data_IF_699278526197
#
_entry.id   IF_699278526197
#
_cell.length_a   1.000
_cell.length_b   1.000
_cell.length_c   1.000
_cell.angle_alpha   90.00
_cell.angle_beta   90.00
_cell.angle_gamma   90.00
#
_symmetry.space_group_name_H-M   'P 1'
#
loop_
_entity.id
_entity.type
_entity.pdbx_description
1 polymer ?
#
# COMPACT_ATOMS: atom_id res chain seq x y z
N UNK A 1 -5.19 -16.40 -11.94
CA UNK A 1 -4.68 -16.22 -13.58
C UNK A 1 -3.43 -14.37 -13.84
N UNK A 2 -4.41 -13.53 -13.36
CA UNK A 2 -3.28 -12.59 -13.49
C UNK A 2 -2.00 -12.39 -12.77
N UNK A 3 -1.87 -12.91 -11.74
CA UNK A 3 -0.56 -12.72 -11.40
C UNK A 3 -0.18 -14.11 -11.67
N UNK A 4 -0.82 -14.68 -11.96
CA UNK A 4 0.08 -16.26 -11.81
C UNK A 4 0.07 -16.44 -13.39
N UNK A 5 -0.11 -15.76 -14.64
CA UNK A 5 0.08 -16.27 -15.89
C UNK A 5 0.74 -14.93 -16.60
N UNK A 6 0.68 -14.14 -15.56
CA UNK A 6 1.31 -12.11 -16.50
C UNK A 6 0.18 -11.58 -17.31
N UNK A 7 0.62 -10.65 -17.56
CA UNK A 7 -0.71 -9.61 -18.15
C UNK A 7 -0.55 -10.11 -19.83
N UNK A 8 0.08 -10.85 -20.03
CA UNK A 8 -0.16 -11.76 -21.84
C UNK A 8 -0.86 -12.17 -21.68
N UNK A 9 -0.92 -13.25 -20.76
CA UNK A 9 -2.01 -14.75 -21.03
C UNK A 9 -3.46 -14.10 -20.24
N UNK A 10 -3.54 -12.81 -19.76
CA UNK A 10 -5.20 -12.31 -18.79
C UNK A 10 -5.69 -11.95 -20.01
N UNK A 11 -6.92 -12.25 -19.97
CA UNK A 11 -7.69 -11.66 -21.02
C UNK A 11 -9.60 -11.91 -20.35
N UNK A 12 -10.07 -10.75 -21.22
CA UNK A 12 -11.84 -10.81 -20.47
C UNK A 12 -12.59 -12.03 -20.44
N UNK A 13 -12.09 -12.51 -22.04
CA UNK A 13 -12.48 -14.00 -22.14
C UNK A 13 -12.53 -14.96 -21.21
N UNK A 14 -11.12 -15.20 -20.63
CA UNK A 14 -10.56 -15.99 -19.59
C UNK A 14 -11.41 -15.85 -18.32
N UNK A 15 -11.46 -14.42 -18.08
CA UNK A 15 -12.47 -14.05 -16.70
C UNK A 15 -13.82 -14.40 -16.83
N UNK A 16 -14.21 -14.25 -17.95
CA UNK A 16 -15.71 -15.18 -18.31
C UNK A 16 -15.69 -16.23 -17.95
N UNK A 17 -14.79 -17.28 -18.61
CA UNK A 17 -15.14 -18.27 -18.86
C UNK A 17 -14.74 -18.97 -17.10
N UNK A 18 -13.60 -18.04 -16.04
CA UNK A 18 -13.36 -18.55 -14.93
C UNK A 18 -14.79 -17.87 -13.95
N UNK A 19 -15.80 -17.38 -14.04
CA UNK A 19 -16.41 -16.84 -13.60
C UNK A 19 -18.02 -17.34 -13.94
N UNK A 20 -17.82 -18.17 -14.87
CA UNK A 20 -18.83 -18.99 -15.28
C UNK A 20 -19.92 -18.21 -16.13
N UNK A 21 -19.79 -17.15 -16.45
CA UNK A 21 -20.20 -16.29 -17.18
C UNK A 21 -19.77 -16.13 -19.11
N UNK A 22 -20.92 -15.71 -19.40
CA UNK A 22 -21.17 -15.54 -21.45
C UNK A 22 -19.64 -14.91 -21.39
N UNK A 23 -18.87 -15.22 -22.60
CA UNK A 23 -17.94 -14.52 -22.89
C UNK A 23 -18.21 -13.01 -23.33
N UNK A 24 -19.78 -12.24 -23.61
CA UNK A 24 -19.77 -11.12 -23.96
C UNK A 24 -19.93 -10.08 -22.49
N UNK A 25 -20.24 -10.70 -21.21
CA UNK A 25 -20.57 -10.58 -19.78
C UNK A 25 -19.75 -9.48 -19.59
N UNK A 26 -18.51 -9.56 -19.61
CA UNK A 26 -17.06 -8.65 -18.82
C UNK A 26 -17.33 -7.49 -19.75
N UNK A 27 -17.26 -7.98 -21.06
CA UNK A 27 -17.76 -6.53 -22.05
C UNK A 27 -18.29 -5.25 -21.62
N UNK A 28 -19.63 -5.96 -21.02
CA UNK A 28 -20.63 -4.70 -20.49
C UNK A 28 -20.22 -4.06 -19.64
N UNK A 29 -19.13 -4.34 -18.90
CA UNK A 29 -18.55 -3.46 -17.73
C UNK A 29 -17.02 -2.89 -17.95
N UNK A 30 -16.41 -3.72 -18.93
CA UNK A 30 -14.85 -3.19 -19.06
C UNK A 30 -15.05 -3.48 -20.99
N UNK A 31 -14.42 -2.12 -21.08
CA UNK A 31 -13.96 -2.29 -22.78
C UNK A 31 -12.76 -3.01 -22.99
N UNK A 32 -11.72 -3.03 -22.51
CA UNK A 32 -10.86 -3.48 -22.24
C UNK A 32 -9.94 -4.40 -21.25
N UNK A 33 -9.03 -5.05 -21.44
CA UNK A 33 -8.25 -5.70 -20.02
C UNK A 33 -7.79 -4.60 -19.62
N UNK A 34 -7.27 -4.04 -19.98
CA UNK A 34 -6.69 -2.43 -19.51
C UNK A 34 -7.78 -1.56 -18.49
N UNK A 35 -8.50 -1.47 -18.60
CA UNK A 35 -10.03 -0.78 -17.94
C UNK A 35 -10.16 -2.12 -16.78
N UNK A 36 -10.48 -3.13 -16.90
CA UNK A 36 -10.47 -4.32 -15.82
C UNK A 36 -9.57 -4.11 -14.67
N UNK A 37 -7.90 -4.15 -15.06
CA UNK A 37 -7.09 -3.74 -14.65
C UNK A 37 -7.11 -3.17 -13.58
N UNK A 38 -7.42 -1.55 -14.17
CA UNK A 38 -7.35 -0.45 -13.58
C UNK A 38 -8.53 -0.89 -13.05
N UNK A 39 -9.96 -1.03 -12.79
CA UNK A 39 -10.84 -1.32 -12.14
C UNK A 39 -9.98 -2.25 -10.70
N UNK A 40 -8.94 -3.35 -10.99
CA UNK A 40 -9.16 -4.21 -10.04
C UNK A 40 -8.03 -2.73 -9.05
N UNK A 41 -7.19 -2.68 -9.60
CA UNK A 41 -6.10 -1.79 -8.85
C UNK A 41 -6.86 -0.37 -8.01
N UNK A 42 -7.94 0.05 -8.36
CA UNK A 42 -8.76 1.19 -7.82
C UNK A 42 -9.35 0.19 -6.76
N UNK A 43 -9.82 -0.86 -6.58
CA UNK A 43 -10.69 -1.43 -5.81
C UNK A 43 -9.88 -1.91 -4.63
N UNK A 44 -8.54 -2.64 -5.25
CA UNK A 44 -7.65 -2.66 -4.22
C UNK A 44 -6.80 -1.43 -3.75
N UNK A 45 -6.63 -0.40 -4.09
CA UNK A 45 -6.63 0.60 -3.34
C UNK A 45 -7.02 1.91 -2.45
N UNK A 46 -9.01 1.11 -2.56
CA UNK A 46 -9.77 1.81 -1.68
C UNK A 46 -9.79 1.20 -0.45
N UNK A 47 -9.49 -0.48 -0.80
CA UNK A 47 -9.70 -1.53 0.07
C UNK A 47 -8.42 -1.10 1.22
N UNK A 48 -7.37 -1.14 0.42
CA UNK A 48 -6.00 -0.51 1.35
C UNK A 48 -5.59 0.51 2.05
N UNK A 49 -6.37 2.12 2.06
CA UNK A 49 -6.24 3.13 2.13
C UNK A 49 -7.46 2.91 3.15
N UNK A 50 -9.00 2.57 3.15
CA UNK A 50 -9.64 1.83 4.05
C UNK A 50 -9.37 1.57 5.68
N UNK A 51 -8.28 0.53 4.85
CA UNK A 51 -7.57 -0.53 6.34
C UNK A 51 -6.59 0.27 7.12
N UNK A 52 -5.82 1.20 6.65
CA UNK A 52 -5.28 2.50 7.09
C UNK A 52 -6.32 3.57 7.91
N UNK A 53 -6.65 3.59 7.36
CA UNK A 53 -8.13 4.78 7.86
C UNK A 53 -8.77 4.17 8.69
N UNK A 54 -9.34 3.01 8.97
CA UNK A 54 -9.79 2.59 10.45
C UNK A 54 -8.67 2.57 11.47
N UNK A 55 -7.51 2.51 10.88
CA UNK A 55 -6.19 2.59 12.38
C UNK A 55 -5.67 3.86 12.91
N UNK A 56 -5.92 5.06 11.29
CA UNK A 56 -5.52 6.35 11.79
C UNK A 56 -6.78 6.78 12.89
N UNK A 57 -8.29 6.39 12.92
CA UNK A 57 -9.07 6.60 14.09
C UNK A 57 -9.09 6.33 15.07
N UNK A 58 -9.02 4.43 15.14
CA UNK A 58 -8.81 4.30 16.18
C UNK A 58 -7.54 4.60 17.38
N UNK A 59 -6.53 5.18 17.00
CA UNK A 59 -5.66 5.92 17.69
C UNK A 59 -5.75 7.54 17.31
N UNK A 60 -6.67 8.25 16.90
CA UNK A 60 -6.12 9.46 16.82
C UNK A 60 -5.97 10.41 17.90
N UNK A 61 -5.56 9.97 18.97
CA UNK A 61 -5.14 10.63 20.20
C UNK A 61 -4.01 10.37 20.44
N UNK A 62 -3.12 9.48 19.89
CA UNK A 62 -1.40 8.73 20.12
C UNK A 62 -1.01 9.06 18.94
N UNK A 63 -0.32 10.05 18.02
CA UNK A 63 0.46 9.97 17.27
C UNK A 63 1.73 8.97 17.30
N UNK A 64 2.08 8.47 17.84
CA UNK A 64 3.64 7.64 18.02
C UNK A 64 2.70 6.11 17.90
N UNK A 65 1.69 5.59 18.46
CA UNK A 65 0.83 4.46 18.39
C UNK A 65 0.24 4.42 17.39
N UNK A 66 -0.19 5.45 16.70
CA UNK A 66 -0.75 5.47 15.46
C UNK A 66 0.31 5.35 14.32
N UNK A 67 0.79 5.77 13.96
CA UNK A 67 1.96 5.51 13.12
C UNK A 67 2.85 4.24 13.00
N UNK A 68 2.89 3.55 14.22
CA UNK A 68 3.02 2.28 14.71
C UNK A 68 2.30 1.38 13.94
N UNK A 69 1.14 1.43 14.58
CA UNK A 69 -0.27 0.28 14.15
C UNK A 69 -0.07 0.47 12.45
N UNK A 70 -0.42 2.08 11.89
CA UNK A 70 -0.34 1.99 10.59
C UNK A 70 0.86 1.24 9.88
N UNK A 71 1.99 1.25 10.22
CA UNK A 71 3.20 0.62 9.47
C UNK A 71 2.91 -1.01 9.67
N UNK A 72 2.51 -1.20 10.56
CA UNK A 72 1.96 -3.08 11.23
C UNK A 72 0.70 -3.30 10.00
N UNK A 73 -0.16 -2.56 10.14
CA UNK A 73 -1.32 -2.29 9.43
C UNK A 73 -0.75 -2.67 7.51
N UNK A 74 0.16 -1.68 7.08
CA UNK A 74 0.48 -1.77 5.99
C UNK A 74 0.87 -3.15 5.89
N UNK A 75 2.01 -3.21 6.44
CA UNK A 75 2.75 -4.78 6.28
C UNK A 75 1.71 -5.96 6.36
N UNK A 76 0.78 -6.08 6.89
CA UNK A 76 -0.19 -7.03 7.45
C UNK A 76 -0.87 -7.16 6.25
N UNK A 77 -2.03 -5.75 5.57
CA UNK A 77 -2.36 -5.66 4.31
C UNK A 77 -1.73 -6.58 3.16
N UNK A 78 -0.58 -6.16 2.88
CA UNK A 78 0.19 -6.66 1.68
C UNK A 78 0.52 -8.11 1.67
N UNK A 79 1.02 -8.83 3.11
CA UNK A 79 1.28 -9.68 3.58
C UNK A 79 0.31 -11.12 3.05
N UNK A 80 -1.23 -10.66 3.67
CA UNK A 80 -2.37 -11.34 3.50
C UNK A 80 -2.81 -11.25 2.03
N UNK A 81 -2.15 -10.88 1.42
CA UNK A 81 -2.75 -10.08 0.17
C UNK A 81 -2.00 -10.02 -0.59
N UNK A 82 -1.15 -10.93 -1.36
CA UNK A 82 0.46 -10.51 -1.59
C UNK A 82 0.22 -10.15 -3.25
N UNK A 83 -1.29 -10.85 -3.91
CA UNK A 83 -1.68 -10.65 -5.32
C UNK A 83 -2.06 -9.19 -5.61
N UNK A 84 -2.36 -8.29 -4.18
CA UNK A 84 -2.68 -7.21 -4.00
C UNK A 84 -1.60 -6.09 -4.48
N UNK A 85 -0.28 -6.27 -3.69
CA UNK A 85 1.28 -5.93 -4.12
C UNK A 85 1.24 -5.53 -5.53
N UNK A 86 0.92 -6.96 -6.47
CA UNK A 86 1.16 -6.76 -7.84
C UNK A 86 0.39 -5.89 -8.29
N UNK A 87 -0.83 -5.18 -8.40
CA UNK A 87 -2.12 -4.64 -8.54
C UNK A 87 -1.58 -3.24 -7.93
N UNK A 88 -1.16 -2.86 -6.97
CA UNK A 88 -0.63 -1.51 -6.19
C UNK A 88 0.45 -1.02 -6.89
N UNK A 89 1.79 -1.53 -7.43
CA UNK A 89 2.98 -1.16 -7.12
C UNK A 89 3.49 -1.82 -8.73
N UNK A 90 3.33 -2.89 -9.19
CA UNK A 90 3.71 -3.75 -10.38
C UNK A 90 3.47 -3.61 -11.61
N UNK A 91 1.75 -2.63 -11.63
CA UNK A 91 0.48 -2.69 -13.14
C UNK A 91 0.86 -1.88 -14.04
N UNK A 92 1.67 -0.30 -13.43
CA UNK A 92 2.13 0.15 -14.78
C UNK A 92 0.83 1.21 -13.98
N UNK A 93 0.23 1.66 -12.67
CA UNK A 93 -0.63 2.54 -12.27
C UNK A 93 -0.10 3.41 -11.80
N UNK A 94 -0.03 4.42 -12.37
CA UNK A 94 0.95 5.73 -12.26
C UNK A 94 0.51 6.48 -10.77
N UNK A 95 0.94 5.97 -9.79
CA UNK A 95 0.82 6.83 -8.44
C UNK A 95 1.95 7.17 -8.16
N UNK A 96 2.09 8.76 -8.52
CA UNK A 96 3.48 9.39 -8.62
C UNK A 96 3.37 10.21 -7.24
N UNK A 97 4.48 9.95 -6.53
CA UNK A 97 4.83 11.18 -5.34
C UNK A 97 5.81 12.23 -5.95
N UNK A 98 5.50 13.24 -6.01
CA UNK A 98 6.39 14.22 -6.30
C UNK A 98 6.79 14.72 -5.11
N UNK A 99 8.20 15.07 -4.96
CA UNK A 99 8.96 15.72 -4.48
C UNK A 99 9.20 16.99 -4.59
N UNK A 100 9.08 18.30 -4.23
CA UNK A 100 9.36 19.56 -4.62
C UNK A 100 10.32 20.16 -3.17
N UNK A 101 11.02 20.67 -3.15
CA UNK A 101 11.79 21.25 -2.17
C UNK A 101 11.57 20.38 -0.65
N UNK A 102 10.88 20.35 0.16
CA UNK A 102 10.75 19.69 1.18
C UNK A 102 8.59 19.86 1.41
N UNK A 103 8.32 19.61 0.40
CA UNK A 103 6.87 19.01 -0.14
C UNK A 103 6.66 17.67 -0.78
N UNK A 104 5.55 16.87 -0.17
CA UNK A 104 5.38 15.82 -0.71
C UNK A 104 4.18 15.92 -1.20
N UNK A 105 4.04 15.91 -2.88
CA UNK A 105 2.43 16.05 -3.24
C UNK A 105 2.19 14.96 -3.96
N UNK A 106 0.97 14.53 -4.36
CA UNK A 106 0.39 13.55 -4.63
C UNK A 106 -1.26 13.57 -5.53
N UNK A 107 -1.09 13.27 -6.74
CA UNK A 107 -1.89 13.64 -7.66
C UNK A 107 -3.44 13.56 -7.40
N UNK A 108 -3.27 12.45 -6.76
CA UNK A 108 -4.57 11.81 -5.61
C UNK A 108 -4.56 11.61 -4.62
N UNK A 109 -5.82 12.03 -3.73
CA UNK A 109 -5.88 11.39 -2.18
C UNK A 109 -5.92 9.90 -2.06
N UNK A 110 -5.29 9.82 -1.51
CA UNK A 110 -5.21 7.91 -1.21
C UNK A 110 -4.24 7.45 0.01
N UNK A 111 -3.71 6.03 0.20
CA UNK A 111 -2.90 5.97 1.38
C UNK A 111 -1.71 6.46 1.99
N UNK A 112 -0.89 6.91 0.56
CA UNK A 112 -0.18 8.06 1.07
C UNK A 112 -0.23 9.18 1.86
N UNK A 113 -1.35 9.67 1.39
CA UNK A 113 -1.84 10.99 1.64
C UNK A 113 -1.97 10.92 3.17
N UNK A 114 -2.68 10.02 3.25
CA UNK A 114 -3.55 9.65 5.00
C UNK A 114 -1.81 9.28 5.52
N UNK A 115 -0.92 8.44 4.97
CA UNK A 115 -0.06 7.90 5.74
C UNK A 115 0.75 9.29 5.96
N UNK A 116 1.36 9.77 5.21
CA UNK A 116 1.64 11.38 5.47
C UNK A 116 1.41 12.08 6.14
N UNK A 117 0.05 12.31 6.45
CA UNK A 117 -0.49 13.38 7.44
C UNK A 117 -0.50 12.75 8.96
N UNK A 118 -0.60 11.34 9.39
CA UNK A 118 -0.38 10.68 10.76
C UNK A 118 1.72 10.58 10.59
N UNK A 119 2.00 10.22 9.83
CA UNK A 119 3.37 10.42 9.88
C UNK A 119 4.45 11.84 10.00
N UNK A 120 3.71 13.31 9.81
CA UNK A 120 4.32 14.54 10.29
C UNK A 120 3.21 14.78 11.93
N UNK A 121 1.86 14.11 11.64
CA UNK A 121 1.95 14.65 13.36
C UNK A 121 2.66 13.83 13.59
N UNK A 122 3.32 12.61 13.81
CA UNK A 122 4.24 11.90 14.88
C UNK A 122 5.78 12.71 14.59
N UNK A 123 5.86 13.48 13.60
CA UNK A 123 7.33 13.93 13.51
C UNK A 123 7.45 15.83 14.46
N UNK A 124 5.94 16.00 14.21
CA UNK A 124 5.72 17.23 14.99
C UNK A 124 5.34 16.75 16.67
N UNK A 125 5.12 15.50 17.20
CA UNK A 125 4.98 15.19 18.94
C UNK A 125 6.33 15.23 19.23
N UNK A 126 7.30 15.06 18.02
CA UNK A 126 8.82 14.65 18.84
C UNK A 126 9.66 15.58 17.97
N UNK A 127 9.21 16.81 17.84
CA UNK A 127 10.10 18.07 17.57
C UNK A 127 10.78 18.15 16.54
N UNK A 128 10.78 17.36 15.66
CA UNK A 128 11.53 17.15 14.50
C UNK A 128 11.24 18.21 13.41
N UNK A 129 12.39 19.18 12.93
CA UNK A 129 11.91 20.00 11.74
C UNK A 129 11.54 19.89 10.50
N UNK A 130 10.27 21.06 10.64
CA UNK A 130 9.37 20.44 9.29
C UNK A 130 10.51 20.61 7.84
N UNK A 131 11.87 20.91 7.58
CA UNK A 131 12.42 20.89 6.65
C UNK A 131 12.64 19.26 6.14
N UNK A 132 12.81 18.15 7.59
CA UNK A 132 13.29 17.05 7.36
C UNK A 132 11.99 16.38 7.27
N UNK A 133 10.74 16.63 6.82
CA UNK A 133 9.65 16.18 6.84
C UNK A 133 9.50 14.87 5.74
N UNK A 134 9.83 15.50 4.49
CA UNK A 134 9.68 15.22 3.33
C UNK A 134 10.69 13.71 3.24
N UNK A 135 11.95 14.04 3.65
CA UNK A 135 12.81 12.66 4.00
C UNK A 135 12.36 11.73 4.92
N UNK A 136 11.89 12.26 6.03
CA UNK A 136 11.69 11.12 6.93
C UNK A 136 9.90 10.38 6.18
N UNK A 137 9.34 11.04 5.95
CA UNK A 137 7.91 10.21 5.43
C UNK A 137 8.48 9.21 4.08
N UNK A 138 9.51 10.11 3.43
CA UNK A 138 9.95 8.78 2.53
C UNK A 138 10.31 7.41 2.89
N UNK A 139 10.99 7.77 3.34
CA UNK A 139 11.58 6.83 4.71
C UNK A 139 10.73 5.83 5.29
N UNK A 140 9.99 6.17 5.91
CA UNK A 140 8.78 5.40 6.61
C UNK A 140 8.32 4.84 5.96
N UNK A 141 7.69 5.98 4.83
CA UNK A 141 7.30 4.40 4.28
C UNK A 141 8.33 3.48 3.14
N UNK A 142 8.90 3.78 2.50
CA UNK A 142 9.70 3.48 2.05
C UNK A 142 10.23 2.23 3.18
N UNK A 143 10.49 2.09 4.47
CA UNK A 143 10.52 0.92 5.09
C UNK A 143 9.14 -0.19 5.08
N UNK A 144 8.19 0.40 5.25
CA UNK A 144 7.05 -0.50 5.44
C UNK A 144 6.84 -1.02 4.35
N UNK A 145 7.03 -0.35 3.39
CA UNK A 145 6.70 -0.75 1.64
C UNK A 145 7.99 -2.46 1.05
N UNK A 146 9.17 -1.81 1.40
CA UNK A 146 10.34 -2.74 2.00
C UNK A 146 10.14 -4.32 2.26
N UNK A 147 9.65 -3.97 3.78
CA UNK A 147 9.69 -5.01 4.33
C UNK A 147 8.27 -5.86 3.74
N UNK A 148 7.61 -5.33 3.21
CA UNK A 148 5.44 -5.92 2.45
C UNK A 148 6.36 -6.70 1.27
N UNK A 149 6.97 -5.79 0.73
CA UNK A 149 7.57 -7.09 -0.42
C UNK A 149 8.75 -8.03 -0.28
N UNK A 150 9.46 -7.45 1.01
CA UNK A 150 10.26 -8.47 1.23
C UNK A 150 9.38 -9.91 1.98
N UNK A 151 8.65 -9.88 2.80
CA UNK A 151 7.87 -10.55 3.38
C UNK A 151 6.93 -11.25 2.55
N UNK A 152 5.71 -10.69 1.69
CA UNK A 152 4.78 -11.28 0.29
C UNK A 152 5.78 -11.64 -0.68
N UNK A 153 6.78 -11.71 -0.86
CA UNK A 153 7.82 -12.45 -1.79
C UNK A 153 8.09 -13.39 -1.35
N UNK A 154 7.81 -13.52 0.09
CA UNK A 154 8.96 -14.61 0.87
C UNK A 154 10.66 -14.51 0.54
N UNK A 155 11.20 -13.41 0.33
CA UNK A 155 12.58 -13.21 0.18
C UNK A 155 13.64 -13.38 1.09
N UNK A 156 12.94 -13.24 2.87
CA UNK A 156 12.99 -14.22 3.99
C UNK A 156 12.41 -14.68 4.22
N UNK A 157 12.06 -15.72 5.18
CA UNK A 157 11.26 -16.28 6.29
C UNK A 157 11.67 -16.03 7.43
N UNK A 158 10.85 -15.23 8.10
CA UNK A 158 10.44 -15.44 9.62
C UNK A 158 10.03 -16.37 10.63
N UNK A 159 10.58 -17.02 11.07
CA UNK A 159 9.82 -18.11 12.36
C UNK A 159 8.94 -17.84 13.27
N UNK A 160 8.92 -16.52 13.66
CA UNK A 160 7.73 -16.00 14.69
C UNK A 160 6.79 -15.10 13.89
N UNK A 161 6.25 -14.24 14.84
CA UNK A 161 5.50 -13.18 14.44
C UNK A 161 5.83 -12.16 13.73
N UNK A 162 5.19 -12.54 12.57
CA UNK A 162 6.06 -11.53 11.60
C UNK A 162 5.68 -9.76 11.92
N UNK A 163 4.58 -9.52 12.58
CA UNK A 163 3.87 -7.90 13.17
C UNK A 163 4.92 -7.93 14.38
N UNK A 164 5.66 -8.43 15.17
CA UNK A 164 6.37 -8.73 16.13
C UNK A 164 7.97 -7.69 15.50
N UNK A 165 8.22 -8.42 14.08
CA UNK A 165 9.27 -8.58 13.58
C UNK A 165 9.59 -6.81 12.86
N UNK A 166 8.26 -6.71 12.68
CA UNK A 166 7.90 -5.25 11.99
C UNK A 166 7.65 -4.12 13.23
N UNK A 167 7.38 -4.57 14.14
CA UNK A 167 7.16 -3.56 14.99
C UNK A 167 8.61 -3.29 15.59
N UNK A 168 9.25 -3.87 16.08
CA UNK A 168 10.53 -3.91 16.55
C UNK A 168 11.86 -3.09 15.32
N UNK A 169 11.57 -3.48 14.41
CA UNK A 169 11.86 -2.69 13.18
C UNK A 169 11.84 -1.21 13.04
N UNK A 170 10.36 -1.22 13.17
CA UNK A 170 10.47 0.41 13.30
C UNK A 170 10.64 0.94 14.13
N UNK A 171 10.57 0.29 15.59
CA UNK A 171 10.73 1.35 16.64
C UNK A 171 12.38 1.28 16.76
N UNK A 172 13.03 0.27 16.22
CA UNK A 172 14.53 0.78 16.27
C UNK A 172 14.68 1.81 14.81
N UNK A 173 14.17 2.16 13.84
CA UNK A 173 14.28 2.68 13.08
C UNK A 173 13.67 4.19 12.92
N UNK A 174 12.38 4.60 13.88
CA UNK A 174 11.89 5.57 14.22
C UNK A 174 12.25 6.32 15.52
N UNK A 175 13.77 6.28 15.35
CA UNK A 175 14.47 6.98 16.42
C UNK A 175 15.08 8.64 15.80
N UNK A 176 13.88 9.59 15.50
CA UNK A 176 13.94 11.06 15.29
C UNK A 176 14.16 11.45 16.99
#
# INVERSE_FOLDING_TARGET
MFNEDGADKFSLRKVAALCNVSHSAPYKHFKSKEELISAISQYVFSKFERSLSEIAEIYKDDPYRKIMELGKKYVWFMVENPDYLKFLFLNNYKYEIIVDENNLETKDTGAFDLFKSCAIEYLKSIDVREEEYAQDVIAMWSMVHGISVMLSNRTFIYNGDYLDLVENIIYKNLKF
#
